data_IF_636341677747
#
_entry.id   IF_636341677747
#
_cell.length_a   1.000
_cell.length_b   1.000
_cell.length_c   1.000
_cell.angle_alpha   90.00
_cell.angle_beta   90.00
_cell.angle_gamma   90.00
#
_symmetry.space_group_name_H-M   'P 1'
#
loop_
_entity.id
_entity.type
_entity.pdbx_description
1 polymer ?
#
# COMPACT_ATOMS: atom_id res chain seq x y z
N UNK A 1 7.16 -12.03 -19.08
CA UNK A 1 6.73 -12.25 -17.48
C UNK A 1 5.73 -10.87 -17.39
N UNK A 2 4.30 -10.44 -17.56
CA UNK A 2 3.72 -9.50 -17.32
C UNK A 2 3.88 -9.04 -15.91
N UNK A 3 4.73 -7.73 -15.67
CA UNK A 3 4.96 -7.59 -14.19
C UNK A 3 3.39 -6.63 -13.99
N UNK A 4 2.83 -7.46 -13.16
CA UNK A 4 1.20 -7.09 -12.45
C UNK A 4 1.28 -6.71 -11.34
N UNK A 5 1.37 -5.36 -11.07
CA UNK A 5 2.03 -4.34 -9.99
C UNK A 5 0.55 -4.58 -9.24
N UNK A 6 0.41 -4.98 -8.02
CA UNK A 6 -0.88 -5.32 -6.94
C UNK A 6 -0.71 -3.93 -5.98
N UNK A 7 -1.71 -3.40 -5.21
CA UNK A 7 -1.60 -2.52 -4.39
C UNK A 7 -2.57 -3.03 -3.42
N UNK A 8 -2.18 -2.71 -1.96
CA UNK A 8 -3.26 -3.12 -0.82
C UNK A 8 -3.27 -1.30 -0.21
N UNK A 9 -4.36 -1.02 -0.07
CA UNK A 9 -4.60 0.31 1.19
C UNK A 9 -6.09 0.53 1.50
N UNK A 10 -5.84 1.54 2.29
CA UNK A 10 -7.44 2.32 3.20
C UNK A 10 -7.60 3.11 1.92
N UNK A 11 -8.57 3.66 1.83
CA UNK A 11 -9.23 4.89 0.92
C UNK A 11 -9.70 5.60 2.53
N UNK A 12 -9.75 6.80 2.68
CA UNK A 12 -10.44 7.41 4.17
C UNK A 12 -11.70 7.88 3.35
N UNK A 13 -12.01 7.70 2.48
CA UNK A 13 -13.14 8.03 2.15
C UNK A 13 -13.49 7.23 0.36
N UNK A 14 -14.53 6.78 0.40
CA UNK A 14 -15.32 6.25 -0.67
C UNK A 14 -14.50 6.61 -2.20
N UNK A 15 -13.84 6.06 -3.14
CA UNK A 15 -13.02 6.51 -3.60
C UNK A 15 -14.46 6.29 -4.56
N UNK A 16 -14.37 7.77 -5.91
CA UNK A 16 -15.12 7.97 -6.66
C UNK A 16 -15.24 7.54 -7.99
N UNK A 17 -14.38 6.47 -8.20
CA UNK A 17 -13.68 5.70 -9.47
C UNK A 17 -13.78 4.10 -9.26
N UNK A 18 -14.51 3.30 -9.08
CA UNK A 18 -13.89 1.65 -9.14
C UNK A 18 -12.87 1.09 -10.33
N UNK A 19 -12.82 2.16 -11.20
CA UNK A 19 -11.63 1.93 -12.02
C UNK A 19 -9.84 2.78 -11.80
N UNK A 20 -10.41 2.94 -10.86
CA UNK A 20 -9.13 3.66 -10.36
C UNK A 20 -8.37 2.81 -9.42
N UNK A 21 -7.06 2.40 -9.49
CA UNK A 21 -5.85 1.46 -8.75
C UNK A 21 -5.86 2.90 -7.36
N UNK A 22 -5.78 1.96 -6.18
CA UNK A 22 -5.95 2.63 -5.21
C UNK A 22 -4.87 3.49 -4.55
N UNK A 23 -3.80 3.13 -5.48
CA UNK A 23 -2.48 3.63 -5.31
C UNK A 23 -2.54 5.25 -5.61
N UNK A 24 -3.35 5.52 -6.70
CA UNK A 24 -3.35 6.89 -7.49
C UNK A 24 -4.51 8.20 -6.86
N UNK A 25 -5.56 7.41 -6.28
CA UNK A 25 -6.80 7.97 -5.39
C UNK A 25 -6.14 8.91 -4.06
N UNK A 26 -7.08 10.18 -4.16
CA UNK A 26 -7.12 11.64 -3.14
C UNK A 26 -7.44 10.57 -2.26
N UNK A 27 -6.74 11.10 -0.36
CA UNK A 27 -7.08 10.24 0.38
C UNK A 27 -7.06 8.69 0.61
N UNK A 28 -6.04 8.27 0.35
CA UNK A 28 -5.58 6.87 -0.04
C UNK A 28 -4.56 7.12 0.52
N UNK A 29 -4.43 5.51 1.14
CA UNK A 29 -2.64 4.93 1.71
C UNK A 29 -2.54 3.81 1.36
N UNK A 30 -1.35 3.36 0.46
CA UNK A 30 -1.22 1.95 -0.15
C UNK A 30 0.06 1.65 0.05
N UNK A 31 0.66 0.43 0.07
CA UNK A 31 1.46 -0.24 -0.68
C UNK A 31 1.91 -1.37 -1.51
N UNK A 32 2.12 -0.39 -2.58
CA UNK A 32 2.78 -1.58 -3.87
C UNK A 32 3.37 -2.83 -3.86
N UNK A 33 3.26 -3.42 -4.89
CA UNK A 33 4.01 -4.73 -4.65
C UNK A 33 5.56 -4.70 -5.08
N UNK A 34 5.91 -3.66 -5.56
CA UNK A 34 7.29 -3.49 -6.08
C UNK A 34 8.06 -2.55 -5.23
N UNK A 35 7.53 -2.77 -3.66
CA UNK A 35 7.80 -2.10 -2.87
C UNK A 35 7.65 -0.58 -2.51
N UNK A 36 6.70 -0.10 -3.30
CA UNK A 36 6.08 1.52 -3.32
C UNK A 36 5.48 1.82 -2.22
N UNK A 37 5.75 2.39 -1.29
CA UNK A 37 4.41 3.52 -0.66
C UNK A 37 3.91 4.87 -1.61
N UNK A 38 2.50 4.58 -1.14
CA UNK A 38 1.84 6.43 -1.82
C UNK A 38 0.46 6.77 -1.08
N UNK A 39 0.93 7.86 -0.60
CA UNK A 39 0.23 8.58 0.45
C UNK A 39 -0.90 9.86 -0.73
N UNK A 40 -2.08 9.94 -0.65
CA UNK A 40 -2.90 10.77 -1.17
C UNK A 40 -2.38 10.60 -3.25
N UNK A 41 -2.14 9.16 -3.36
CA UNK A 41 -1.57 9.28 -4.61
C UNK A 41 -0.12 9.61 -5.01
N UNK A 42 -0.18 10.52 -4.17
CA UNK A 42 1.71 11.23 -4.11
C UNK A 42 2.60 9.31 -3.89
N UNK A 43 3.72 8.90 -4.84
CA UNK A 43 4.41 7.88 -4.56
C UNK A 43 5.34 8.42 -3.52
N UNK A 44 5.59 8.06 -2.40
CA UNK A 44 6.86 9.04 -1.20
C UNK A 44 8.00 8.28 -1.40
N UNK A 45 8.43 6.76 -2.05
CA UNK A 45 9.61 6.14 -2.46
C UNK A 45 9.07 4.73 -2.95
N UNK A 46 10.26 4.04 -3.06
CA UNK A 46 10.40 2.69 -3.53
C UNK A 46 11.32 1.85 -2.58
N UNK A 47 11.08 1.29 -1.91
CA UNK A 47 12.37 0.07 -1.52
C UNK A 47 12.16 -1.70 -1.54
N UNK A 48 13.17 -2.18 -2.58
CA UNK A 48 12.75 -3.39 -3.02
C UNK A 48 12.55 -4.65 -1.59
N UNK A 49 13.51 -3.77 -0.90
CA UNK A 49 13.13 -4.76 0.88
C UNK A 49 11.91 -5.46 0.75
N UNK A 50 11.26 -4.17 0.46
CA UNK A 50 9.53 -4.35 0.94
C UNK A 50 9.18 -4.92 -0.34
N UNK A 51 9.65 -5.43 -1.74
CA UNK A 51 8.70 -5.80 -2.53
C UNK A 51 7.97 -7.06 -1.98
N UNK A 52 7.14 -7.51 -2.32
CA UNK A 52 6.00 -8.52 -2.27
C UNK A 52 5.62 -9.08 -3.81
N UNK A 53 5.24 -10.20 -3.68
CA UNK A 53 5.09 -11.40 -4.58
C UNK A 53 3.71 -12.79 -4.10
N UNK A 54 3.82 -13.64 -5.22
CA UNK A 54 3.31 -15.17 -4.77
C UNK A 54 4.00 -15.73 -4.13
N UNK A 55 2.93 -15.89 -2.81
CA UNK A 55 3.16 -16.63 -1.69
C UNK A 55 3.51 -15.79 -0.06
N UNK A 56 3.72 -14.24 -0.55
CA UNK A 56 4.32 -13.22 0.41
C UNK A 56 2.72 -13.13 0.66
N UNK A 57 2.51 -13.06 2.74
CA UNK A 57 1.27 -11.94 3.69
C UNK A 57 1.86 -10.55 3.37
N UNK A 58 0.73 -9.98 2.86
CA UNK A 58 0.82 -8.41 3.24
C UNK A 58 -0.33 -8.17 4.46
N UNK A 59 0.07 -7.56 5.27
CA UNK A 59 -0.59 -6.54 6.33
C UNK A 59 -0.27 -5.64 6.28
N UNK A 60 -1.85 -4.43 6.44
CA UNK A 60 -2.15 -3.36 6.45
C UNK A 60 -2.96 -2.93 8.05
N UNK A 61 -2.15 -2.24 8.68
CA UNK A 61 -3.24 -2.14 9.92
C UNK A 61 -3.28 -0.23 10.06
N UNK A 62 -3.92 0.19 10.72
CA UNK A 62 -4.40 1.64 11.73
C UNK A 62 -3.85 1.84 12.91
N UNK A 63 -3.48 2.65 13.28
CA UNK A 63 -3.64 3.00 14.60
C UNK A 63 -3.83 4.38 14.85
N UNK A 64 -5.07 4.23 15.36
CA UNK A 64 -5.87 5.93 15.23
C UNK A 64 -5.25 6.90 16.85
N UNK A 65 -5.10 5.85 17.98
CA UNK A 65 -3.66 7.13 18.87
C UNK A 65 -2.45 7.71 18.53
N UNK A 66 -1.58 7.16 17.37
CA UNK A 66 -0.74 7.72 16.88
C UNK A 66 -0.92 8.10 15.50
N UNK A 67 -1.95 8.22 14.96
CA UNK A 67 -2.59 8.14 13.47
C UNK A 67 -1.25 7.91 12.07
N UNK A 68 -0.98 6.49 12.64
CA UNK A 68 0.03 6.11 11.71
C UNK A 68 -0.68 4.61 11.12
N UNK A 69 -0.25 4.66 9.72
CA UNK A 69 -0.60 3.23 8.45
C UNK A 69 0.91 2.64 9.20
N UNK A 70 0.30 1.30 9.31
CA UNK A 70 1.64 0.11 9.25
C UNK A 70 1.43 -0.73 8.51
N UNK A 71 2.31 -1.08 7.39
CA UNK A 71 2.42 -2.14 6.38
C UNK A 71 3.50 -3.25 7.39
N UNK A 72 2.78 -4.01 7.01
CA UNK A 72 4.12 -5.95 7.18
C UNK A 72 4.06 -6.57 5.76
N UNK A 73 5.11 -7.00 6.20
CA UNK A 73 4.99 -8.43 5.08
C UNK A 73 5.53 -9.74 5.62
N UNK A 74 4.46 -10.81 5.66
CA UNK A 74 5.10 -11.80 6.31
C UNK A 74 5.49 -11.90 8.06
N UNK A 75 4.39 -11.21 8.55
CA UNK A 75 4.73 -10.72 9.85
C UNK A 75 5.65 -9.98 10.44
N UNK A 76 6.32 -9.14 9.38
CA UNK A 76 7.25 -8.13 10.03
C UNK A 76 6.76 -6.83 9.66
N UNK A 77 6.92 -5.94 10.42
CA UNK A 77 6.65 -4.41 10.40
C UNK A 77 7.60 -3.55 9.48
N UNK A 78 7.07 -3.18 8.35
CA UNK A 78 8.20 -2.28 7.84
C UNK A 78 8.17 -1.40 8.02
N UNK A 79 9.61 -0.78 7.93
CA UNK A 79 9.80 0.33 8.90
C UNK A 79 10.28 1.95 7.64
#
# INVERSE_FOLDING_TARGET
>A
MKFCFMSFGFAVKQQSKLEEIIRYGNGTYSFESAGGIYINGEGIGRNAKYSYGVGDTVGIGADSVTLQIIFTKNGLRLG
#
